data_IF_101939748889
#
_entry.id   IF_101939748889
#
_cell.length_a   1.000
_cell.length_b   1.000
_cell.length_c   1.000
_cell.angle_alpha   90.00
_cell.angle_beta   90.00
_cell.angle_gamma   90.00
#
_symmetry.space_group_name_H-M   'P 1'
#
loop_
_entity.id
_entity.type
_entity.pdbx_description
1 polymer ?
#
# COMPACT_ATOMS: atom_id res chain seq x y z
N UNK A 1 -10.96 -25.16 63.12
CA UNK A 1 -11.97 -23.94 63.06
C UNK A 1 -11.77 -22.98 62.48
N UNK A 2 -12.08 -22.58 61.46
CA UNK A 2 -12.27 -21.51 60.66
C UNK A 2 -11.04 -20.03 60.17
N UNK A 3 -10.21 -20.41 59.39
CA UNK A 3 -9.44 -18.90 59.01
C UNK A 3 -10.10 -19.21 57.49
N UNK A 4 -11.37 -18.38 57.34
CA UNK A 4 -11.60 -18.49 55.45
C UNK A 4 -11.39 -16.69 55.81
N UNK A 5 -10.26 -16.30 55.80
CA UNK A 5 -9.79 -14.80 54.98
C UNK A 5 -10.62 -14.74 54.11
N UNK A 6 -11.48 -14.52 54.02
CA UNK A 6 -12.57 -13.59 53.00
C UNK A 6 -11.74 -12.72 52.96
N UNK A 7 -10.85 -12.73 51.45
CA UNK A 7 -10.54 -11.62 50.64
C UNK A 7 -11.76 -10.65 50.37
N UNK A 8 -12.10 -9.95 50.98
CA UNK A 8 -12.71 -8.91 50.38
C UNK A 8 -12.26 -8.64 49.05
N UNK A 9 -13.23 -9.03 47.94
CA UNK A 9 -13.46 -8.57 46.67
C UNK A 9 -13.84 -7.16 46.79
N UNK A 10 -12.88 -6.50 46.96
CA UNK A 10 -12.97 -5.03 46.71
C UNK A 10 -14.25 -4.72 45.33
N UNK A 11 -15.24 -4.16 45.35
CA UNK A 11 -15.90 -3.73 43.89
C UNK A 11 -15.28 -3.46 43.13
N UNK A 12 -14.86 -4.22 41.83
CA UNK A 12 -13.57 -3.40 40.78
C UNK A 12 -14.25 -2.49 40.27
N UNK A 13 -15.43 -1.94 40.19
CA UNK A 13 -16.10 -0.79 39.60
C UNK A 13 -16.13 0.05 40.97
N UNK A 14 -15.33 0.80 41.16
CA UNK A 14 -15.86 1.98 42.17
C UNK A 14 -15.70 2.98 41.83
N UNK A 15 -16.96 3.83 41.55
CA UNK A 15 -16.81 4.93 40.28
C UNK A 15 -16.24 6.17 40.87
N UNK A 16 -16.89 6.36 41.91
CA UNK A 16 -15.79 7.55 43.04
C UNK A 16 -14.45 7.73 42.78
N UNK A 17 -13.70 6.52 42.74
CA UNK A 17 -12.39 5.67 42.64
C UNK A 17 -11.85 6.34 41.42
N UNK A 18 -12.56 6.01 40.12
CA UNK A 18 -12.95 6.01 39.03
C UNK A 18 -12.87 7.79 38.53
N UNK A 19 -13.72 8.15 38.77
CA UNK A 19 -13.29 9.99 39.08
C UNK A 19 -12.55 10.92 39.35
N UNK A 20 -12.09 10.14 40.50
CA UNK A 20 -10.96 10.79 41.37
C UNK A 20 -9.89 10.24 40.67
N UNK A 21 -9.03 8.99 39.87
CA UNK A 21 -8.12 8.70 38.94
C UNK A 21 -8.22 9.96 37.66
N UNK A 22 -9.67 10.28 37.13
CA UNK A 22 -9.50 11.10 35.91
C UNK A 22 -9.35 12.44 36.01
N UNK A 23 -9.93 12.93 37.59
CA UNK A 23 -9.71 14.41 37.90
C UNK A 23 -7.96 14.49 37.82
N UNK A 24 -7.40 13.58 38.51
CA UNK A 24 -6.07 13.36 38.45
C UNK A 24 -5.81 13.43 36.98
N UNK A 25 -5.18 13.13 36.54
CA UNK A 25 -5.59 12.89 35.10
C UNK A 25 -5.64 14.52 34.18
N UNK A 26 -7.00 15.18 34.77
CA UNK A 26 -7.47 16.28 34.06
C UNK A 26 -6.48 17.75 34.43
N UNK A 27 -6.16 17.20 35.80
CA UNK A 27 -4.53 17.79 36.98
C UNK A 27 -3.68 17.98 36.00
N UNK A 28 -3.19 16.89 35.94
CA UNK A 28 -1.82 16.17 35.81
C UNK A 28 -1.58 17.23 33.83
N UNK A 29 -2.31 17.11 33.54
CA UNK A 29 -2.92 17.69 31.88
C UNK A 29 -2.36 18.93 32.08
N UNK A 30 -3.16 20.03 32.94
CA UNK A 30 -3.24 21.39 32.93
C UNK A 30 -1.99 21.65 33.09
N UNK A 31 -1.12 20.93 34.17
CA UNK A 31 0.16 21.38 35.01
C UNK A 31 1.16 21.16 33.68
N UNK A 32 0.93 19.84 33.03
CA UNK A 32 2.21 19.58 31.86
C UNK A 32 2.13 20.17 30.35
N UNK A 33 1.02 20.99 30.20
CA UNK A 33 0.46 21.98 29.39
C UNK A 33 1.30 23.45 29.48
N UNK A 34 0.63 23.82 31.33
CA UNK A 34 1.90 25.31 31.62
C UNK A 34 3.20 24.95 31.28
N UNK A 35 3.77 23.62 31.82
CA UNK A 35 5.12 23.45 32.33
C UNK A 35 5.60 23.13 30.41
N UNK A 36 5.28 22.75 29.88
CA UNK A 36 5.80 22.46 28.17
C UNK A 36 6.31 23.15 27.99
N UNK A 37 5.66 24.72 27.41
CA UNK A 37 6.44 25.67 27.32
C UNK A 37 7.85 25.84 27.43
N UNK A 38 8.34 25.77 28.79
CA UNK A 38 9.24 26.30 29.47
C UNK A 38 10.57 24.76 29.42
N UNK A 39 9.79 23.32 29.89
CA UNK A 39 10.77 22.53 29.52
C UNK A 39 11.07 21.94 28.18
N UNK A 40 9.77 22.05 27.03
CA UNK A 40 10.35 21.26 25.95
C UNK A 40 10.03 22.48 25.05
N UNK A 41 9.85 23.62 25.27
CA UNK A 41 9.99 24.72 23.88
C UNK A 41 10.85 24.76 23.62
N UNK A 42 11.97 24.66 24.18
CA UNK A 42 13.36 24.63 22.98
C UNK A 42 12.94 23.69 21.73
N UNK A 43 12.31 22.65 21.77
CA UNK A 43 11.92 22.01 20.53
C UNK A 43 11.05 22.15 19.49
N UNK A 44 10.58 23.26 19.36
CA UNK A 44 9.88 24.18 18.74
C UNK A 44 10.68 25.02 17.68
N UNK A 45 11.86 25.03 18.21
CA UNK A 45 12.90 25.90 17.21
C UNK A 45 13.23 25.41 16.39
N UNK A 46 13.96 25.81 14.97
CA UNK A 46 14.39 25.51 13.87
C UNK A 46 15.29 23.95 14.08
N UNK A 47 15.08 22.81 13.27
CA UNK A 47 16.06 21.28 13.92
C UNK A 47 17.96 21.56 13.89
N UNK A 48 17.84 22.56 12.85
CA UNK A 48 19.12 23.19 12.72
C UNK A 48 19.73 23.23 13.90
N UNK A 49 19.08 24.13 14.86
CA UNK A 49 19.52 24.48 16.61
C UNK A 49 19.92 23.54 17.27
N UNK A 50 19.27 22.17 16.91
CA UNK A 50 19.81 21.16 18.27
C UNK A 50 21.08 20.07 17.33
N UNK A 51 21.29 20.85 16.26
CA UNK A 51 21.37 19.28 15.59
C UNK A 51 23.35 20.08 14.95
N UNK A 52 23.78 21.63 14.80
CA UNK A 52 24.66 22.24 14.66
C UNK A 52 25.89 21.45 14.73
N UNK A 53 26.14 20.45 16.11
CA UNK A 53 27.42 20.28 16.46
C UNK A 53 27.25 18.39 16.04
N UNK A 54 26.35 17.84 15.92
CA UNK A 54 25.72 16.39 15.23
C UNK A 54 25.88 16.45 13.74
N UNK A 55 25.13 17.49 13.11
CA UNK A 55 24.93 17.57 11.78
C UNK A 55 26.57 17.14 10.50
N UNK A 56 27.68 18.14 11.19
CA UNK A 56 28.76 17.56 10.64
C UNK A 56 29.54 16.26 10.84
N UNK A 57 28.94 15.73 12.05
CA UNK A 57 29.40 14.34 11.79
C UNK A 57 28.22 13.28 11.74
N UNK A 58 27.65 13.36 11.35
CA UNK A 58 26.20 12.64 10.72
C UNK A 58 26.26 12.76 9.39
N UNK A 59 26.43 13.90 8.64
CA UNK A 59 26.71 13.85 7.37
C UNK A 59 28.09 13.45 6.73
N UNK A 60 27.72 12.49 5.94
CA UNK A 60 29.00 11.82 5.55
C UNK A 60 29.15 12.55 3.88
N UNK A 61 30.38 13.68 4.20
CA UNK A 61 31.07 13.87 3.40
C UNK A 61 31.44 13.15 2.06
N UNK A 62 31.66 12.43 1.81
CA UNK A 62 32.11 11.74 1.26
C UNK A 62 30.97 11.24 -0.17
N UNK A 63 29.89 10.89 0.66
CA UNK A 63 28.88 10.57 -0.10
C UNK A 63 28.26 11.08 -1.34
N UNK A 64 28.37 10.36 -2.52
CA UNK A 64 27.64 11.16 -3.54
C UNK A 64 26.34 11.66 -3.19
N UNK A 65 25.89 12.39 -4.11
CA UNK A 65 24.51 12.83 -4.41
C UNK A 65 23.86 12.26 -4.60
N UNK A 66 22.71 11.62 -4.49
CA UNK A 66 21.59 10.75 -4.72
C UNK A 66 21.20 11.29 -5.99
N UNK A 67 21.33 12.61 -6.40
CA UNK A 67 21.04 13.45 -7.64
C UNK A 67 21.85 13.09 -9.13
N UNK A 68 23.36 12.86 -8.35
CA UNK A 68 24.02 12.33 -9.46
C UNK A 68 23.70 11.08 -9.91
N UNK A 69 23.37 10.17 -9.02
CA UNK A 69 23.51 8.83 -8.41
C UNK A 69 22.15 8.33 -9.63
N UNK A 70 20.75 9.10 -9.89
CA UNK A 70 19.73 8.86 -10.22
C UNK A 70 20.48 9.68 -11.71
N UNK A 71 20.33 8.36 -12.32
CA UNK A 71 20.44 8.46 -14.38
C UNK A 71 20.12 9.61 -14.89
N UNK A 72 20.14 10.60 -15.15
CA UNK A 72 19.74 12.13 -15.79
C UNK A 72 18.24 11.34 -16.71
N UNK A 73 16.91 11.87 -16.21
CA UNK A 73 15.53 12.21 -16.79
C UNK A 73 16.14 10.99 -17.90
N UNK A 74 15.03 9.76 -17.47
CA UNK A 74 14.94 8.52 -18.67
C UNK A 74 14.90 9.15 -19.81
N UNK A 75 15.44 8.85 -21.06
CA UNK A 75 15.24 9.13 -22.38
C UNK A 75 13.85 9.15 -22.59
N UNK A 76 13.03 10.58 -23.21
CA UNK A 76 11.71 9.74 -23.83
C UNK A 76 11.45 8.67 -24.59
N UNK A 77 10.44 8.50 -23.85
CA UNK A 77 10.53 6.31 -24.41
C UNK A 77 10.21 6.56 -25.75
N UNK A 78 10.81 5.91 -26.92
CA UNK A 78 10.70 6.25 -27.98
C UNK A 78 9.28 5.81 -28.20
N UNK A 79 8.64 6.97 -29.24
CA UNK A 79 7.46 6.23 -29.55
C UNK A 79 7.28 4.73 -29.81
N UNK A 80 6.11 4.21 -29.59
CA UNK A 80 5.93 3.06 -30.25
C UNK A 80 5.83 2.89 -31.91
N UNK A 81 5.50 3.99 -32.37
CA UNK A 81 5.65 3.97 -33.58
C UNK A 81 6.62 3.93 -34.12
N UNK A 82 8.11 3.86 -34.07
CA UNK A 82 9.20 3.78 -34.41
C UNK A 82 9.70 1.86 -34.50
N UNK A 83 8.99 1.30 -33.30
CA UNK A 83 9.05 -0.24 -33.62
C UNK A 83 8.01 -1.15 -34.22
N UNK A 84 6.63 -0.44 -33.91
CA UNK A 84 5.33 -1.12 -34.55
C UNK A 84 4.84 -0.49 -35.45
N UNK A 85 5.24 -1.38 -36.72
CA UNK A 85 4.51 -1.39 -38.21
C UNK A 85 2.96 -2.14 -38.06
N UNK A 86 1.91 -1.05 -38.09
CA UNK A 86 0.93 -1.43 -38.03
C UNK A 86 0.59 -1.99 -39.68
N UNK A 87 0.22 -3.21 -39.77
CA UNK A 87 -0.39 -3.46 -41.09
C UNK A 87 -1.15 -3.50 -41.50
N UNK A 88 -1.44 -3.05 -42.97
CA UNK A 88 -3.31 -2.89 -43.25
C UNK A 88 -3.84 -4.14 -43.04
N UNK A 89 -5.24 -4.47 -42.69
CA UNK A 89 -6.38 -5.29 -42.56
C UNK A 89 -6.44 -6.06 -43.98
N UNK A 90 -6.54 -7.60 -44.29
CA UNK A 90 -6.88 -7.75 -45.59
C UNK A 90 -7.65 -7.66 -46.27
N UNK A 91 -8.11 -7.79 -47.47
CA UNK A 91 -9.50 -7.16 -48.28
C UNK A 91 -9.83 -7.99 -48.39
N UNK A 92 -10.96 -8.24 -49.26
CA UNK A 92 -12.25 -7.15 -48.42
C UNK A 92 -12.40 -6.91 -47.09
N UNK A 93 -12.54 -6.10 -46.48
CA UNK A 93 -13.19 -5.51 -45.34
C UNK A 93 -15.00 -5.67 -45.51
N UNK A 94 -15.44 -6.52 -44.46
CA UNK A 94 -16.73 -6.88 -44.07
C UNK A 94 -17.85 -5.89 -44.74
N UNK A 95 -18.76 -4.95 -44.74
CA UNK A 95 -19.29 -4.00 -44.40
C UNK A 95 -19.94 -3.78 -43.20
N UNK A 96 -20.45 -4.71 -42.29
CA UNK A 96 -20.73 -4.51 -41.23
C UNK A 96 -20.07 -5.02 -40.01
N UNK A 97 -20.16 -4.44 -38.75
CA UNK A 97 -19.42 -4.88 -37.66
C UNK A 97 -19.37 -6.32 -37.19
N UNK A 98 -20.73 -6.73 -37.35
CA UNK A 98 -20.28 -8.37 -36.89
C UNK A 98 -19.85 -9.49 -37.80
N UNK A 99 -19.89 -8.79 -39.41
CA UNK A 99 -18.88 -9.33 -40.30
C UNK A 99 -17.58 -9.09 -40.26
N UNK A 100 -17.46 -8.19 -39.32
CA UNK A 100 -15.87 -7.75 -39.10
C UNK A 100 -15.20 -8.60 -38.16
N UNK A 101 -15.88 -9.11 -37.10
CA UNK A 101 -15.98 -9.59 -35.96
C UNK A 101 -15.54 -11.30 -36.10
N UNK A 102 -16.83 -11.77 -37.77
CA UNK A 102 -16.59 -13.09 -37.39
C UNK A 102 -15.33 -13.20 -38.51
N UNK A 103 -15.05 -12.24 -39.48
CA UNK A 103 -13.76 -12.74 -40.24
C UNK A 103 -12.17 -12.01 -39.58
N UNK A 104 -12.27 -11.40 -38.63
CA UNK A 104 -11.24 -11.72 -37.21
C UNK A 104 -11.13 -12.79 -37.24
N UNK A 105 -12.53 -13.95 -36.58
CA UNK A 105 -11.96 -14.80 -35.48
C UNK A 105 -11.71 -16.30 -36.70
N UNK A 106 -12.45 -15.92 -38.19
CA UNK A 106 -12.04 -16.84 -39.10
C UNK A 106 -10.22 -17.30 -39.20
N UNK A 107 -9.79 -15.56 -39.16
CA UNK A 107 -8.12 -15.98 -39.63
C UNK A 107 -7.38 -16.57 -38.39
N UNK A 108 -6.57 -17.28 -38.71
CA UNK A 108 -5.83 -17.74 -37.54
C UNK A 108 -4.76 -16.87 -37.21
N UNK A 109 -4.22 -16.03 -38.34
CA UNK A 109 -3.59 -15.02 -38.10
C UNK A 109 -3.54 -13.99 -37.35
N UNK A 110 -5.06 -13.72 -37.01
CA UNK A 110 -5.61 -12.65 -36.04
C UNK A 110 -5.94 -13.35 -34.49
N UNK A 111 -5.49 -14.33 -34.27
CA UNK A 111 -5.66 -15.45 -33.02
C UNK A 111 -4.76 -14.20 -31.99
N UNK A 112 -5.31 -14.22 -31.49
CA UNK A 112 -4.81 -12.93 -30.15
C UNK A 112 -4.02 -14.53 -29.12
N UNK A 113 -4.39 -15.53 -29.02
CA UNK A 113 -4.31 -16.94 -28.64
C UNK A 113 -3.35 -17.25 -29.24
N UNK A 114 -2.44 -17.27 -29.93
CA UNK A 114 -1.34 -17.93 -30.74
C UNK A 114 0.14 -17.75 -30.16
N UNK A 115 -0.26 -16.20 -29.49
CA UNK A 115 0.88 -16.58 -28.79
C UNK A 115 0.51 -16.51 -27.42
N UNK A 116 -0.21 -17.30 -26.55
CA UNK A 116 -1.04 -17.20 -25.23
C UNK A 116 -0.09 -18.32 -24.89
N UNK A 117 1.13 -18.51 -23.96
CA UNK A 117 1.71 -19.35 -22.94
C UNK A 117 1.02 -18.87 -21.62
N UNK A 118 -0.18 -18.08 -21.45
CA UNK A 118 -0.93 -17.84 -20.96
C UNK A 118 -2.33 -18.89 -20.98
N UNK A 119 -2.33 -19.83 -22.06
CA UNK A 119 -3.65 -20.30 -22.08
C UNK A 119 -3.54 -21.87 -21.10
N UNK A 120 -2.50 -22.34 -20.28
CA UNK A 120 -2.64 -22.92 -19.04
C UNK A 120 -3.97 -22.84 -18.03
N UNK A 121 -4.53 -23.03 -18.20
CA UNK A 121 -5.91 -22.42 -16.90
C UNK A 121 -5.14 -22.78 -15.57
N UNK A 122 -4.66 -21.62 -15.22
CA UNK A 122 -3.47 -21.59 -13.87
C UNK A 122 -4.34 -22.48 -13.21
N UNK A 123 -6.00 -23.00 -12.43
CA UNK A 123 -6.22 -23.28 -12.13
C UNK A 123 -7.62 -23.90 -12.89
N UNK A 124 -7.93 -24.70 -12.54
CA UNK A 124 -9.68 -25.37 -13.14
C UNK A 124 -10.64 -24.72 -12.03
N UNK A 125 -11.65 -24.23 -12.85
CA UNK A 125 -12.64 -23.38 -12.06
C UNK A 125 -13.71 -24.33 -11.20
N UNK A 126 -13.45 -25.71 -11.52
CA UNK A 126 -14.32 -26.92 -10.85
C UNK A 126 -13.73 -27.07 -9.81
N UNK A 127 -12.47 -26.91 -9.94
CA UNK A 127 -11.92 -27.47 -8.37
C UNK A 127 -11.69 -26.29 -7.25
N UNK A 128 -11.33 -24.98 -8.01
CA UNK A 128 -11.55 -23.52 -7.15
C UNK A 128 -13.06 -23.17 -6.54
N UNK A 129 -13.80 -23.72 -7.11
CA UNK A 129 -15.48 -23.68 -6.86
C UNK A 129 -15.91 -25.03 -5.95
N UNK A 130 -14.89 -26.17 -5.60
CA UNK A 130 -15.74 -27.04 -5.24
C UNK A 130 -16.99 -27.60 -5.68
N UNK A 131 -17.50 -27.28 -6.81
CA UNK A 131 -18.26 -27.76 -7.94
C UNK A 131 -18.83 -29.55 -7.68
N UNK A 132 -19.98 -29.99 -7.46
CA UNK A 132 -20.21 -31.36 -7.45
C UNK A 132 -19.79 -31.86 -9.08
N UNK A 133 -19.23 -32.74 -9.06
CA UNK A 133 -18.48 -33.37 -10.14
C UNK A 133 -19.78 -34.17 -10.93
N UNK A 134 -21.25 -34.36 -10.01
CA UNK A 134 -22.16 -35.56 -10.48
C UNK A 134 -23.29 -34.25 -11.17
N UNK A 135 -22.56 -33.83 -12.07
CA UNK A 135 -23.14 -33.20 -13.20
C UNK A 135 -23.13 -33.70 -14.86
N UNK A 136 -23.51 -34.81 -14.92
CA UNK A 136 -23.37 -35.10 -16.08
C UNK A 136 -23.79 -34.38 -17.55
N UNK A 137 -22.42 -33.93 -17.66
CA UNK A 137 -22.35 -32.96 -19.45
C UNK A 137 -22.98 -34.14 -20.58
#
# INVERSE_FOLDING_TARGET
MAADELGREMPTNNQVAEDLIWKGHCIAEQRSVKTYQSKWGFLKGPMENFVKEEVDQLIDKSRVNWRDLIQSRVEEPEPPSKYISVLPSPKPVPPTTTGMIGWRAVNSQNWLDRYGRHGRPRVDIYNQLNWPTDVLM
#
